data_IF_866366561305
#
_entry.id   IF_866366561305
#
_cell.length_a   1.000
_cell.length_b   1.000
_cell.length_c   1.000
_cell.angle_alpha   90.00
_cell.angle_beta   90.00
_cell.angle_gamma   90.00
#
_symmetry.space_group_name_H-M   'P 1'
#
loop_
_entity.id
_entity.type
_entity.pdbx_description
1 polymer ?
#
# COMPACT_ATOMS: atom_id res chain seq x y z
N UNK A 1 29.10 -10.41 -13.07
CA UNK A 1 29.56 -9.45 -11.96
C UNK A 1 27.93 -9.11 -11.66
N UNK A 2 28.47 -9.39 -10.25
CA UNK A 2 26.69 -9.41 -9.08
C UNK A 2 27.24 -8.13 -8.89
N UNK A 3 26.53 -7.27 -8.91
CA UNK A 3 26.53 -5.37 -8.61
C UNK A 3 26.50 -5.46 -7.17
N UNK A 4 27.42 -4.40 -6.59
CA UNK A 4 27.31 -4.45 -5.36
C UNK A 4 25.61 -4.14 -3.87
N UNK A 5 24.05 -4.10 -5.30
CA UNK A 5 23.48 -3.75 -4.33
C UNK A 5 23.07 -5.06 -4.28
N UNK A 6 23.47 -6.32 -4.18
CA UNK A 6 23.29 -7.57 -3.79
C UNK A 6 23.56 -8.02 -2.72
N UNK A 7 24.44 -7.25 -1.92
CA UNK A 7 25.26 -7.52 -0.57
C UNK A 7 24.54 -6.90 0.26
N UNK A 8 23.38 -5.88 0.41
CA UNK A 8 22.77 -5.14 1.00
C UNK A 8 21.51 -6.47 1.57
N UNK A 9 21.25 -6.21 3.22
CA UNK A 9 20.32 -7.24 4.02
C UNK A 9 18.91 -6.43 3.29
N UNK A 10 17.90 -7.26 3.12
CA UNK A 10 16.85 -7.28 2.36
C UNK A 10 16.20 -6.12 3.72
N UNK A 11 15.28 -4.82 3.11
CA UNK A 11 14.55 -4.00 3.88
C UNK A 11 13.98 -4.56 5.09
N UNK A 12 13.66 -4.51 6.55
CA UNK A 12 12.76 -5.45 7.27
C UNK A 12 11.04 -4.22 7.63
N UNK A 13 10.14 -5.54 7.61
CA UNK A 13 8.73 -4.49 7.83
C UNK A 13 8.90 -3.19 8.75
N UNK A 14 9.69 -3.72 9.73
CA UNK A 14 9.79 -2.51 10.90
C UNK A 14 11.14 -0.90 11.07
N UNK A 15 11.29 -1.35 9.89
CA UNK A 15 12.55 -0.31 9.45
C UNK A 15 12.35 0.88 9.53
N UNK A 16 10.80 1.21 8.71
CA UNK A 16 10.35 2.25 7.91
C UNK A 16 10.04 3.03 9.01
N UNK A 17 10.30 4.27 9.03
CA UNK A 17 9.61 5.02 9.77
C UNK A 17 8.02 6.34 9.67
N UNK A 18 8.88 6.72 8.35
CA UNK A 18 8.47 7.32 7.59
C UNK A 18 8.60 6.95 5.92
N UNK A 19 7.66 7.80 5.72
CA UNK A 19 7.93 8.25 3.40
C UNK A 19 7.43 9.17 3.12
N UNK A 20 8.33 9.39 2.14
CA UNK A 20 8.12 11.01 1.33
C UNK A 20 7.73 10.52 -0.19
N UNK A 21 6.89 10.79 -0.87
CA UNK A 21 5.80 11.00 -1.56
C UNK A 21 6.03 12.09 -2.37
N UNK A 22 6.22 11.52 -3.90
CA UNK A 22 6.11 12.58 -4.82
C UNK A 22 5.09 12.38 -5.84
N UNK A 23 4.47 13.58 -6.62
CA UNK A 23 3.72 13.40 -7.61
C UNK A 23 2.54 13.35 -7.48
N UNK A 24 1.78 13.53 -6.45
CA UNK A 24 0.40 12.89 -6.58
C UNK A 24 -0.73 14.42 -5.76
N UNK A 25 0.30 15.12 -4.73
CA UNK A 25 -0.08 16.02 -4.35
C UNK A 25 0.12 17.38 -5.13
N UNK A 26 -0.59 18.48 -5.15
CA UNK A 26 -0.12 19.90 -5.59
C UNK A 26 -0.71 20.72 -4.60
N UNK A 27 0.19 22.04 -4.56
CA UNK A 27 -0.01 22.99 -3.90
C UNK A 27 -1.75 23.61 -4.58
N UNK A 28 -2.39 24.89 -4.25
CA UNK A 28 -3.19 25.80 -4.64
C UNK A 28 -2.71 26.75 -5.54
N UNK A 29 -1.67 26.68 -5.79
CA UNK A 29 -0.52 27.05 -7.21
C UNK A 29 -0.99 25.90 -8.38
N UNK A 30 -1.04 24.57 -8.05
CA UNK A 30 -0.80 23.55 -9.22
C UNK A 30 1.02 23.16 -8.88
N UNK A 31 1.41 23.64 -7.84
CA UNK A 31 2.93 22.98 -7.82
C UNK A 31 2.51 21.60 -7.21
N UNK A 32 3.11 21.08 -7.71
CA UNK A 32 3.78 19.56 -7.36
C UNK A 32 4.67 19.78 -5.55
N UNK A 33 3.58 19.26 -4.42
CA UNK A 33 4.40 18.73 -3.56
C UNK A 33 4.59 17.78 -3.07
N UNK A 34 5.82 17.32 -1.99
CA UNK A 34 6.02 16.13 -1.54
C UNK A 34 5.60 16.23 -0.54
N UNK A 35 5.38 14.92 -0.13
CA UNK A 35 3.72 14.81 1.38
C UNK A 35 4.71 13.33 1.84
N UNK A 36 5.00 14.55 3.51
CA UNK A 36 5.71 13.41 4.42
C UNK A 36 5.25 12.36 5.07
N UNK A 37 4.90 11.65 4.95
CA UNK A 37 3.88 10.55 5.69
C UNK A 37 4.63 9.55 6.87
N UNK A 38 4.44 9.83 8.04
CA UNK A 38 5.01 9.19 9.33
C UNK A 38 4.16 7.67 9.29
N UNK A 39 4.82 6.92 9.27
CA UNK A 39 4.23 5.25 9.54
C UNK A 39 3.56 6.26 10.92
N UNK A 40 1.97 5.61 11.02
CA UNK A 40 1.18 5.56 11.72
C UNK A 40 1.11 3.84 12.44
N UNK A 41 0.15 3.85 13.25
CA UNK A 41 -0.06 2.71 14.11
C UNK A 41 -1.45 2.26 13.20
N UNK A 42 -1.53 0.96 13.21
CA UNK A 42 -2.72 -0.03 12.29
C UNK A 42 -3.95 0.00 12.69
N UNK A 43 -5.03 0.37 12.86
CA UNK A 43 -6.32 0.15 12.88
C UNK A 43 -6.78 -1.14 13.35
N UNK A 44 -7.53 -1.43 14.32
CA UNK A 44 -8.80 -2.64 14.67
C UNK A 44 -9.20 -3.46 13.11
N UNK A 45 -8.54 -4.83 12.59
CA UNK A 45 -9.21 -5.11 11.40
C UNK A 45 -10.51 -5.21 12.04
N UNK A 46 -11.87 -4.55 10.79
CA UNK A 46 -13.29 -5.34 10.94
C UNK A 46 -14.01 -6.28 9.90
N UNK A 47 -14.06 -7.37 10.47
CA UNK A 47 -14.84 -8.55 9.62
C UNK A 47 -16.07 -7.96 9.50
N UNK A 48 -16.52 -7.13 8.47
CA UNK A 48 -17.47 -6.94 7.92
C UNK A 48 -18.49 -8.30 6.94
N UNK A 49 -18.49 -8.98 8.20
CA UNK A 49 -19.81 -10.55 7.23
C UNK A 49 -20.97 -9.93 6.58
N UNK A 50 -21.29 -8.62 6.16
CA UNK A 50 -22.82 -8.40 6.15
C UNK A 50 -23.14 -8.70 5.00
N UNK A 51 -22.51 -8.92 3.59
CA UNK A 51 -22.81 -8.90 2.65
C UNK A 51 -22.52 -10.11 1.93
N UNK A 52 -22.69 -11.47 2.46
CA UNK A 52 -22.00 -12.30 1.50
C UNK A 52 -23.44 -13.29 1.41
N UNK A 53 -24.12 -12.86 0.20
CA UNK A 53 -25.39 -13.44 0.00
C UNK A 53 -25.39 -15.31 0.10
N UNK A 54 -24.45 -15.84 0.35
CA UNK A 54 -24.52 -17.05 0.15
C UNK A 54 -24.06 -17.58 2.53
N UNK A 55 -24.29 -16.82 3.01
CA UNK A 55 -24.14 -16.83 4.55
C UNK A 55 -25.45 -16.62 4.80
N UNK A 56 -26.75 -17.38 4.94
CA UNK A 56 -28.29 -17.63 5.64
C UNK A 56 -28.13 -17.95 6.91
N UNK A 57 -27.70 -16.82 8.04
CA UNK A 57 -27.93 -16.64 9.44
C UNK A 57 -27.32 -16.94 9.93
N UNK A 58 -25.69 -16.99 10.19
CA UNK A 58 -24.99 -17.09 11.04
C UNK A 58 -23.98 -16.02 11.19
N UNK A 59 -24.32 -15.35 12.05
CA UNK A 59 -23.78 -13.89 12.50
C UNK A 59 -22.32 -14.22 13.78
N UNK A 60 -21.87 -14.91 12.65
CA UNK A 60 -20.64 -14.82 13.84
C UNK A 60 -20.01 -13.36 14.11
N UNK A 61 -20.47 -13.36 15.53
CA UNK A 61 -19.58 -12.21 16.04
C UNK A 61 -17.88 -13.23 16.26
N UNK A 62 -17.06 -12.64 15.59
CA UNK A 62 -15.83 -13.36 15.44
C UNK A 62 -15.53 -12.10 16.55
N UNK A 63 -14.89 -12.83 17.83
CA UNK A 63 -14.66 -12.45 19.00
C UNK A 63 -13.28 -10.99 18.29
N UNK A 64 -13.41 -10.29 18.65
CA UNK A 64 -12.71 -9.61 18.68
C UNK A 64 -11.29 -9.42 18.19
N UNK A 65 -10.84 -9.45 17.03
CA UNK A 65 -9.35 -9.91 16.68
C UNK A 65 -8.34 -8.88 17.52
N UNK A 66 -7.88 -9.48 18.22
CA UNK A 66 -6.62 -8.50 19.16
C UNK A 66 -6.06 -7.79 17.97
N UNK A 67 -6.04 -6.74 17.81
CA UNK A 67 -4.99 -6.02 16.93
C UNK A 67 -3.40 -6.73 16.89
N UNK A 68 -3.05 -7.38 16.26
CA UNK A 68 -1.50 -7.99 16.06
C UNK A 68 -0.63 -6.09 15.89
N UNK A 69 -0.11 -5.88 16.88
CA UNK A 69 0.38 -4.30 16.55
C UNK A 69 1.83 -5.09 16.37
N UNK A 70 1.99 -4.65 14.95
CA UNK A 70 3.67 -4.61 14.67
C UNK A 70 4.42 -4.32 15.97
N UNK A 71 5.78 -5.53 16.69
CA UNK A 71 6.07 -5.16 17.55
C UNK A 71 6.75 -3.72 17.31
N UNK A 72 7.19 -3.02 18.20
CA UNK A 72 7.95 -1.60 18.67
C UNK A 72 9.57 -2.59 17.92
N UNK A 73 10.15 -1.46 17.06
CA UNK A 73 11.77 -2.03 16.89
C UNK A 73 12.45 -1.47 18.04
N UNK A 74 13.69 -3.00 18.08
CA UNK A 74 14.24 -2.92 19.21
C UNK A 74 15.22 -1.72 19.01
N UNK A 75 15.81 -1.82 20.94
CA UNK A 75 16.62 -0.05 20.90
C UNK A 75 18.04 -0.43 19.58
N UNK A 76 18.37 0.34 18.69
CA UNK A 76 19.08 -0.42 17.87
C UNK A 76 18.95 -0.69 16.52
N UNK A 77 17.69 -0.84 16.40
CA UNK A 77 17.33 -0.74 15.13
C UNK A 77 17.42 0.44 14.55
N UNK A 78 17.65 0.48 12.94
CA UNK A 78 17.99 1.27 11.80
C UNK A 78 16.88 1.92 11.98
N UNK A 79 16.03 3.26 11.82
CA UNK A 79 15.43 3.70 11.21
C UNK A 79 15.46 4.29 9.78
N UNK A 80 14.85 4.03 9.17
CA UNK A 80 14.78 4.34 7.83
C UNK A 80 13.66 5.05 6.95
N UNK A 81 13.75 6.37 5.92
CA UNK A 81 13.10 7.07 5.94
C UNK A 81 13.23 6.53 4.28
N UNK A 82 11.68 6.72 3.15
CA UNK A 82 11.99 6.54 1.95
C UNK A 82 11.08 7.33 1.07
N UNK A 83 12.16 7.64 0.31
CA UNK A 83 11.25 8.66 -0.67
C UNK A 83 10.95 7.91 -2.39
N UNK A 84 9.90 8.24 -2.46
CA UNK A 84 9.34 7.39 -3.74
C UNK A 84 8.89 8.17 -4.17
N UNK A 85 8.88 8.33 -5.47
CA UNK A 85 8.01 8.84 -6.74
C UNK A 85 6.40 7.68 -7.30
N UNK A 86 5.29 8.73 -7.37
CA UNK A 86 4.38 7.70 -8.02
C UNK A 86 4.46 7.74 -9.63
N UNK A 87 4.27 6.51 -9.60
CA UNK A 87 4.04 5.84 -11.70
C UNK A 87 3.09 5.54 -11.77
N UNK A 88 2.70 4.43 -12.79
CA UNK A 88 1.63 4.22 -13.23
C UNK A 88 0.20 3.66 -12.13
N UNK A 89 -0.75 3.69 -12.48
CA UNK A 89 -2.02 3.56 -12.28
C UNK A 89 -2.00 1.88 -12.69
N UNK A 90 -2.09 1.12 -11.29
CA UNK A 90 -2.49 -0.61 -11.94
C UNK A 90 -3.68 -0.84 -11.67
N UNK A 91 -4.11 -0.66 -10.72
CA UNK A 91 -5.88 -0.94 -10.46
C UNK A 91 -6.28 0.37 -9.44
N UNK A 92 -8.00 0.75 -9.07
CA UNK A 92 -8.66 1.53 -8.11
C UNK A 92 -9.75 0.74 -8.07
N UNK A 93 -10.45 1.52 -7.30
CA UNK A 93 -11.44 1.57 -6.97
C UNK A 93 -12.41 2.78 -6.96
N UNK A 94 -13.84 2.48 -6.02
CA UNK A 94 -14.30 3.90 -5.08
C UNK A 94 -13.60 4.46 -4.22
N UNK A 95 -12.70 3.89 -3.42
CA UNK A 95 -11.97 3.72 -2.21
C UNK A 95 -10.80 4.15 -2.40
N UNK A 96 -10.02 3.54 -2.97
CA UNK A 96 -8.59 2.86 -3.12
C UNK A 96 -7.86 2.97 -4.69
N UNK A 97 -6.79 3.50 -4.69
CA UNK A 97 -5.95 3.09 -5.82
C UNK A 97 -4.91 2.40 -5.61
N UNK A 98 -3.84 1.65 -6.53
CA UNK A 98 -2.62 1.17 -5.85
C UNK A 98 -1.86 1.54 -7.39
N UNK A 99 -0.55 1.94 -7.24
CA UNK A 99 0.44 2.27 -8.34
C UNK A 99 1.06 1.97 -7.84
N UNK A 100 2.34 1.73 -8.84
CA UNK A 100 3.64 1.59 -9.23
C UNK A 100 4.25 2.50 -8.16
N UNK A 101 5.58 2.34 -7.76
CA UNK A 101 6.33 3.42 -7.31
C UNK A 101 7.81 3.01 -7.86
N UNK A 102 8.44 4.46 -7.92
CA UNK A 102 9.77 4.39 -8.05
C UNK A 102 10.72 4.63 -6.90
N UNK A 103 11.70 4.00 -6.22
CA UNK A 103 12.45 3.96 -5.05
C UNK A 103 13.41 5.41 -5.65
N UNK A 104 13.24 6.36 -5.07
CA UNK A 104 14.41 7.82 -5.41
C UNK A 104 15.53 7.81 -4.41
N UNK A 105 14.72 7.38 -3.35
CA UNK A 105 16.23 7.62 -1.95
C UNK A 105 15.60 6.66 -0.62
N UNK A 106 16.98 6.12 -0.50
CA UNK A 106 16.18 5.37 1.05
C UNK A 106 17.41 5.43 1.77
N UNK A 107 16.89 6.09 3.26
CA UNK A 107 17.97 6.67 4.19
C UNK A 107 17.90 6.62 5.58
N UNK A 108 18.74 5.65 5.79
CA UNK A 108 20.27 5.39 5.26
C UNK A 108 20.01 4.45 4.25
N UNK A 109 21.12 4.37 3.28
CA UNK A 109 21.01 3.37 2.22
C UNK A 109 21.39 2.04 2.33
N UNK A 110 21.39 1.52 3.85
CA UNK A 110 22.12 0.01 4.57
C UNK A 110 21.17 -1.14 3.84
N UNK A 111 19.73 -0.68 3.30
CA UNK A 111 18.91 -2.25 2.56
C UNK A 111 18.77 -2.28 0.97
N UNK A 112 18.65 -3.58 1.09
CA UNK A 112 17.79 -3.83 -0.33
C UNK A 112 16.28 -3.50 -0.24
N UNK A 113 15.76 -2.53 -1.33
CA UNK A 113 14.42 -2.62 -1.19
C UNK A 113 14.07 -3.07 -2.55
N UNK A 114 13.00 -3.99 -2.38
CA UNK A 114 12.26 -4.41 -3.20
C UNK A 114 11.54 -4.00 -3.95
N UNK A 115 11.20 -4.47 -5.53
CA UNK A 115 10.04 -3.67 -6.18
C UNK A 115 8.80 -3.25 -5.76
N UNK A 116 8.22 -2.15 -4.93
CA UNK A 116 7.15 -1.66 -4.22
C UNK A 116 5.83 -0.94 -4.92
N UNK A 117 4.60 -1.23 -4.46
CA UNK A 117 3.42 -0.92 -4.74
C UNK A 117 3.12 0.01 -3.62
N UNK A 118 2.35 1.41 -4.03
CA UNK A 118 1.34 1.75 -2.71
C UNK A 118 -0.38 1.74 -3.16
N UNK A 119 -0.63 1.38 -1.81
CA UNK A 119 -2.48 1.97 -2.07
C UNK A 119 -2.59 2.77 -1.70
N UNK A 120 -3.21 4.23 -1.83
CA UNK A 120 -3.39 4.95 -1.63
C UNK A 120 -5.36 5.17 -1.11
N UNK A 121 -5.56 5.80 -0.55
CA UNK A 121 -6.72 5.90 -0.14
C UNK A 121 -7.31 7.54 -1.43
N UNK A 122 -8.25 7.31 -1.87
CA UNK A 122 -9.03 8.16 -3.06
C UNK A 122 -9.61 9.60 -2.26
N UNK A 123 -10.32 9.29 -1.20
CA UNK A 123 -11.52 10.33 -0.29
C UNK A 123 -11.81 10.02 1.36
N UNK A 124 -11.10 11.04 1.55
CA UNK A 124 -11.47 11.05 3.17
C UNK A 124 -12.99 10.74 3.59
N UNK A 125 -14.15 10.38 2.59
CA UNK A 125 -15.23 10.14 3.04
C UNK A 125 -15.46 8.68 3.51
N UNK A 126 -14.34 8.19 2.20
CA UNK A 126 -14.98 6.95 1.77
C UNK A 126 -13.42 5.60 2.15
N UNK A 127 -12.73 6.46 1.82
CA UNK A 127 -11.62 5.37 2.19
C UNK A 127 -10.73 5.36 3.43
N UNK A 128 -10.76 6.69 4.11
CA UNK A 128 -10.17 6.91 5.36
C UNK A 128 -10.70 5.69 6.40
N UNK A 129 -9.15 5.53 7.13
CA UNK A 129 -9.58 4.21 7.91
C UNK A 129 -9.84 2.89 7.57
N UNK A 130 -10.26 2.46 6.31
CA UNK A 130 -10.12 1.06 5.46
C UNK A 130 -8.71 0.71 5.52
N UNK A 131 -8.18 1.66 4.83
CA UNK A 131 -6.55 1.09 4.79
C UNK A 131 -5.80 0.68 6.21
N UNK A 132 -6.34 1.60 7.23
CA UNK A 132 -5.65 0.99 8.73
C UNK A 132 -6.31 0.39 9.23
N UNK A 133 -7.25 -0.10 8.86
CA UNK A 133 -7.93 -1.67 8.62
C UNK A 133 -7.46 -2.58 8.08
N UNK A 134 -6.80 -2.20 7.02
CA UNK A 134 -6.12 -3.65 6.05
C UNK A 134 -4.91 -3.65 6.64
N UNK A 135 -4.00 -2.87 6.89
CA UNK A 135 -2.53 -2.87 7.78
C UNK A 135 -2.70 -3.64 8.87
N UNK A 136 -4.06 -3.78 9.76
CA UNK A 136 -3.97 -4.48 10.93
C UNK A 136 -4.24 -6.00 10.24
N UNK A 137 -5.22 -6.48 9.08
CA UNK A 137 -4.91 -7.40 8.89
C UNK A 137 -3.45 -8.20 8.10
N UNK A 138 -2.35 -6.96 7.65
CA UNK A 138 -1.33 -7.23 7.62
C UNK A 138 -0.90 -8.31 8.37
N UNK A 139 -0.78 -7.49 9.74
CA UNK A 139 -0.43 -7.76 11.48
C UNK A 139 -1.15 -9.02 11.60
N UNK A 140 -1.92 -9.49 11.17
CA UNK A 140 -2.63 -10.83 11.25
C UNK A 140 -1.75 -12.30 10.57
N UNK A 141 -1.37 -11.84 9.30
CA UNK A 141 -1.41 -12.72 8.32
C UNK A 141 0.80 -12.37 8.41
N UNK A 142 1.27 -11.75 9.44
CA UNK A 142 2.78 -11.78 9.25
C UNK A 142 3.57 -12.83 8.81
N UNK A 143 3.52 -13.91 9.10
CA UNK A 143 4.06 -15.15 8.75
C UNK A 143 3.81 -15.65 7.40
N UNK A 144 2.86 -15.06 7.10
CA UNK A 144 2.20 -15.64 5.75
C UNK A 144 2.89 -14.73 4.37
N UNK A 145 3.32 -13.30 4.87
CA UNK A 145 3.50 -12.47 3.82
C UNK A 145 4.82 -12.51 3.11
N UNK A 146 5.04 -12.52 2.07
CA UNK A 146 6.54 -12.73 0.94
C UNK A 146 5.82 -14.22 0.59
N UNK A 147 4.64 -15.06 1.07
CA UNK A 147 4.62 -16.72 0.65
C UNK A 147 3.39 -16.83 0.18
N UNK A 148 1.90 -16.04 0.52
CA UNK A 148 0.60 -15.83 -0.14
C UNK A 148 0.33 -14.62 -0.32
N UNK A 149 0.76 -13.85 0.95
CA UNK A 149 0.37 -12.38 0.44
C UNK A 149 1.87 -11.29 0.13
N UNK A 150 1.48 -10.20 -0.28
CA UNK A 150 2.23 -8.87 -0.71
C UNK A 150 3.10 -8.94 1.18
N UNK A 151 4.24 -8.75 1.43
CA UNK A 151 5.29 -8.19 2.37
C UNK A 151 4.19 -6.45 2.22
N UNK A 152 4.10 -5.94 3.53
CA UNK A 152 3.55 -4.83 4.16
C UNK A 152 4.53 -4.03 4.86
N UNK A 153 4.94 -2.86 4.44
CA UNK A 153 6.74 -2.71 5.21
C UNK A 153 5.63 -1.24 6.23
N UNK A 154 4.39 -0.91 5.94
CA UNK A 154 4.09 -0.17 6.90
C UNK A 154 2.25 0.42 5.88
N UNK A 155 1.82 0.88 7.56
CA UNK A 155 1.07 2.09 7.43
C UNK A 155 1.09 3.23 7.39
N UNK A 156 1.33 4.43 6.64
CA UNK A 156 1.51 5.79 6.57
C UNK A 156 0.20 6.97 6.48
N UNK A 157 0.38 7.41 7.32
CA UNK A 157 -0.69 8.63 7.48
C UNK A 157 0.15 9.91 7.66
N UNK A 158 -0.76 11.21 7.02
CA UNK A 158 -0.44 12.42 7.35
C UNK A 158 -2.02 13.33 7.65
N UNK A 159 -2.40 13.56 8.44
CA UNK A 159 -3.24 14.81 8.34
C UNK A 159 -2.64 16.20 8.79
N UNK A 160 -3.12 17.38 7.12
CA UNK A 160 -2.77 18.75 7.45
C UNK A 160 -3.34 19.24 8.34
N UNK A 161 -2.81 19.89 9.82
CA UNK A 161 -3.54 20.35 11.06
C UNK A 161 -3.43 22.14 10.60
N UNK A 162 -2.36 22.37 9.85
CA UNK A 162 -2.49 24.10 8.96
C UNK A 162 -3.52 24.39 7.91
N UNK A 163 -4.65 23.66 8.33
CA UNK A 163 -5.73 23.43 6.74
C UNK A 163 -5.04 24.33 6.10
N UNK A 164 -3.86 23.77 5.44
CA UNK A 164 -2.94 24.10 3.84
C UNK A 164 -3.89 22.78 3.26
N UNK A 165 -4.71 22.91 2.75
CA UNK A 165 -5.30 22.38 1.17
C UNK A 165 -4.49 22.38 0.47
N UNK A 166 -4.03 20.89 -0.34
CA UNK A 166 -3.69 19.96 -1.27
C UNK A 166 -4.30 19.50 -2.45
N UNK A 167 -3.97 19.24 -2.63
CA UNK A 167 -4.85 18.42 -3.91
C UNK A 167 -4.50 16.63 -4.38
N UNK A 168 -5.00 16.44 -4.42
CA UNK A 168 -4.71 14.58 -4.89
C UNK A 168 -5.28 14.83 -6.89
N UNK A 169 -3.64 14.98 -7.23
CA UNK A 169 -3.44 14.73 -8.75
C UNK A 169 -3.92 13.27 -9.40
N UNK A 170 -4.28 12.15 -9.30
CA UNK A 170 -4.22 11.34 -9.84
C UNK A 170 -3.56 11.30 -11.47
N UNK A 171 -2.27 10.24 -10.98
CA UNK A 171 -1.85 10.05 -12.90
C UNK A 171 -2.71 9.47 -13.51
N UNK A 172 -2.58 10.18 -14.64
CA UNK A 172 -3.64 10.30 -16.16
C UNK A 172 -3.77 7.95 -16.17
N UNK A 173 -5.28 7.89 -16.04
CA UNK A 173 -5.46 6.68 -16.55
C UNK A 173 -5.41 6.06 -17.71
N UNK A 174 -4.47 4.89 -18.02
CA UNK A 174 -4.60 4.75 -19.60
C UNK A 174 -5.74 4.66 -19.91
N UNK A 175 -5.16 4.42 -21.87
CA UNK A 175 -6.72 4.81 -22.41
C UNK A 175 -7.75 3.82 -22.34
N UNK A 176 -7.16 2.60 -21.71
CA UNK A 176 -8.05 1.70 -22.02
C UNK A 176 -9.14 1.13 -20.74
N UNK A 177 -8.78 2.46 -20.04
CA UNK A 177 -9.59 2.42 -18.37
C UNK A 177 -10.94 3.21 -18.95
N UNK A 178 -11.98 3.57 -19.68
CA UNK A 178 -12.86 4.18 -19.86
C UNK A 178 -13.87 4.65 -19.12
N UNK A 179 -13.86 3.60 -18.07
CA UNK A 179 -15.29 3.43 -17.18
C UNK A 179 -14.91 4.88 -16.13
N UNK A 180 -13.46 5.02 -15.70
CA UNK A 180 -12.88 6.39 -14.92
C UNK A 180 -13.11 7.33 -14.83
N UNK A 181 -13.10 7.91 -15.89
CA UNK A 181 -13.10 9.54 -16.40
C UNK A 181 -14.14 10.13 -15.17
N UNK A 182 -14.92 9.87 -14.27
CA UNK A 182 -15.71 10.28 -13.19
C UNK A 182 -14.81 10.26 -11.90
N UNK A 183 -13.92 9.78 -11.74
CA UNK A 183 -12.29 10.12 -10.37
C UNK A 183 -10.99 10.50 -10.86
N UNK A 184 -10.84 11.03 -11.86
CA UNK A 184 -9.72 11.87 -11.65
C UNK A 184 -10.14 13.08 -11.77
N UNK A 185 -10.95 13.23 -10.96
CA UNK A 185 -11.06 14.68 -10.45
C UNK A 185 -10.31 14.82 -9.08
N UNK A 186 -9.50 16.22 -9.41
CA UNK A 186 -8.71 16.96 -8.38
C UNK A 186 -9.34 16.79 -7.54
N UNK A 187 -9.51 16.64 -6.26
CA UNK A 187 -9.82 16.24 -4.97
C UNK A 187 -8.87 17.01 -3.59
N UNK A 188 -9.76 17.68 -3.07
CA UNK A 188 -9.37 18.60 -2.03
C UNK A 188 -9.07 17.70 -0.96
N UNK A 189 -7.85 17.31 -0.39
CA UNK A 189 -7.74 16.32 0.79
C UNK A 189 -6.79 16.97 2.02
N UNK A 190 -7.33 17.04 3.22
CA UNK A 190 -6.29 16.95 4.39
C UNK A 190 -5.82 16.21 4.91
N UNK A 191 -6.00 15.05 4.37
CA UNK A 191 -5.38 13.68 4.78
C UNK A 191 -5.07 12.69 3.99
N UNK A 192 -3.68 12.21 4.23
CA UNK A 192 -3.63 10.54 3.01
C UNK A 192 -3.28 9.69 3.73
N UNK A 193 -3.81 8.63 3.57
CA UNK A 193 -3.44 7.08 4.06
C UNK A 193 -2.55 6.57 2.56
N UNK A 194 -2.02 5.43 3.12
CA UNK A 194 -1.47 4.65 2.62
C UNK A 194 -0.79 3.22 3.23
N UNK A 195 -0.91 2.43 2.42
CA UNK A 195 -0.16 1.19 2.26
C UNK A 195 0.78 0.97 1.42
N UNK A 196 2.25 0.69 2.09
CA UNK A 196 3.39 0.50 1.28
C UNK A 196 3.38 -1.16 1.21
N UNK A 197 3.52 -1.53 -0.17
CA UNK A 197 3.62 -3.05 -0.25
C UNK A 197 4.33 -3.22 -1.11
N UNK A 198 5.13 -4.75 -1.26
CA UNK A 198 5.89 -5.31 -2.22
C UNK A 198 5.23 -5.70 -3.18
N UNK A 199 6.04 -5.36 -4.10
CA UNK A 199 5.00 -5.83 -5.83
C UNK A 199 5.34 -7.32 -5.93
N UNK A 200 4.28 -7.66 -6.10
CA UNK A 200 4.58 -9.58 -6.26
C UNK A 200 3.46 -9.72 -7.96
N UNK A 201 4.63 -10.35 -8.40
CA UNK A 201 4.74 -10.42 -10.05
C UNK A 201 3.94 -9.76 -10.53
N UNK A 202 3.67 -10.19 -11.88
CA UNK A 202 2.25 -9.60 -13.45
C UNK A 202 1.42 -10.41 -12.59
N UNK A 203 0.25 -9.44 -12.97
CA UNK A 203 -1.16 -10.19 -13.12
C UNK A 203 -1.26 -11.78 -14.20
N UNK A 204 -1.78 -12.70 -13.40
CA UNK A 204 -2.64 -13.85 -14.33
C UNK A 204 -3.37 -13.40 -15.18
N UNK A 205 -3.60 -13.97 -16.18
CA UNK A 205 -4.08 -13.32 -16.92
C UNK A 205 -5.87 -14.05 -16.62
N UNK A 206 -6.39 -12.73 -16.58
CA UNK A 206 -8.09 -13.07 -16.20
C UNK A 206 -8.41 -13.62 -16.91
N UNK A 207 -9.56 -14.94 -17.11
CA UNK A 207 -10.26 -15.92 -17.88
C UNK A 207 -9.31 -16.08 -19.62
N UNK A 208 -8.08 -16.06 -19.09
CA UNK A 208 -7.04 -16.97 -20.00
C UNK A 208 -6.97 -18.78 -19.41
N UNK A 209 -7.28 -19.56 -19.96
CA UNK A 209 -6.43 -20.90 -19.64
C UNK A 209 -5.11 -20.13 -19.08
N UNK A 210 -4.83 -20.97 -17.76
CA UNK A 210 -3.50 -21.18 -17.11
C UNK A 210 -2.74 -21.75 -18.41
N UNK A 211 -1.45 -20.82 -18.37
CA UNK A 211 -0.45 -21.88 -19.74
C UNK A 211 0.27 -23.12 -18.92
N UNK A 212 0.29 -24.14 -19.52
CA UNK A 212 1.24 -25.20 -18.94
C UNK A 212 2.34 -25.14 -18.40
N UNK A 213 3.37 -23.70 -18.42
CA UNK A 213 4.60 -23.55 -17.79
C UNK A 213 3.82 -23.11 -16.45
N UNK A 214 2.77 -22.09 -16.51
CA UNK A 214 2.42 -21.56 -15.08
C UNK A 214 2.16 -22.69 -13.99
N UNK A 215 1.08 -23.93 -14.51
CA UNK A 215 0.47 -25.21 -14.20
C UNK A 215 1.78 -25.80 -13.45
N UNK A 216 3.06 -26.52 -14.71
CA UNK A 216 4.16 -26.84 -13.82
C UNK A 216 5.07 -26.28 -12.81
N UNK A 217 4.89 -25.10 -13.18
CA UNK A 217 5.65 -24.08 -12.12
C UNK A 217 5.22 -24.13 -10.89
N UNK A 218 3.43 -24.17 -10.59
CA UNK A 218 2.64 -24.43 -9.58
C UNK A 218 2.87 -25.52 -8.61
N UNK A 219 2.86 -26.62 -9.37
CA UNK A 219 3.13 -27.91 -9.04
C UNK A 219 4.45 -28.31 -8.52
N UNK A 220 5.21 -27.52 -8.74
CA UNK A 220 7.14 -27.43 -8.29
C UNK A 220 6.85 -26.89 -7.06
N UNK A 221 6.31 -26.29 -6.51
CA UNK A 221 6.40 -25.09 -5.24
C UNK A 221 5.92 -25.46 -4.30
N UNK A 222 5.06 -27.21 -4.34
CA UNK A 222 4.16 -28.27 -3.20
C UNK A 222 5.83 -28.63 -2.62
#
# INVERSE_FOLDING_TARGET
MATQRDSLPPLALTTLRSTRLFGVTTDKGGQALALDLPRARPGKPKINYQNSPYFFGIKYSAEEIPVNVPSDPLPGDVRATLDLKVGNLLWRNERHAVYDVEVLRLDPPVFHVPPLVIKLAISEAEGRGLLSEEAGMYGHIEKLQGVVAPRCYGYFSTTDETDAMWFFDPPPAPPTMMYWGIYAQRTACKGMELLLLEKVGEHLPFGKPVTQQVEDDLRDMQ
#
